data_IF_212224318255
#
_entry.id   IF_212224318255
#
_cell.length_a   1.000
_cell.length_b   1.000
_cell.length_c   1.000
_cell.angle_alpha   90.00
_cell.angle_beta   90.00
_cell.angle_gamma   90.00
#
_symmetry.space_group_name_H-M   'P 1'
#
loop_
_entity.id
_entity.type
_entity.pdbx_description
1 polymer ?
#
# COMPACT_ATOMS: atom_id res chain seq x y z
N UNK A 1 -6.86 -34.42 -47.83
CA UNK A 1 -8.06 -33.62 -47.72
C UNK A 1 -7.23 -32.99 -46.18
N UNK A 2 -6.98 -33.58 -44.84
CA UNK A 2 -6.90 -34.18 -43.72
C UNK A 2 -5.37 -32.75 -43.43
N UNK A 3 -4.11 -33.02 -44.41
CA UNK A 3 -3.08 -32.17 -44.39
C UNK A 3 -3.56 -30.80 -44.83
N UNK A 4 -4.69 -30.50 -45.68
CA UNK A 4 -4.88 -29.22 -46.31
C UNK A 4 -5.67 -28.35 -44.90
N UNK A 5 -6.46 -28.78 -44.25
CA UNK A 5 -7.51 -28.64 -43.75
C UNK A 5 -6.46 -28.25 -41.98
N UNK A 6 -5.75 -29.39 -41.81
CA UNK A 6 -4.48 -29.10 -40.62
C UNK A 6 -3.53 -27.88 -41.05
N UNK A 7 -2.78 -27.92 -42.20
CA UNK A 7 -2.43 -26.55 -42.66
C UNK A 7 -2.56 -25.65 -42.22
N UNK A 8 -4.17 -25.21 -42.71
CA UNK A 8 -4.77 -23.83 -42.93
C UNK A 8 -5.16 -23.65 -41.47
N UNK A 9 -5.47 -24.13 -40.42
CA UNK A 9 -6.02 -23.74 -39.33
C UNK A 9 -4.35 -24.00 -38.52
N UNK A 10 -3.39 -24.66 -38.86
CA UNK A 10 -1.77 -23.84 -38.10
C UNK A 10 -1.71 -22.75 -38.57
N UNK A 11 -1.87 -22.31 -39.66
CA UNK A 11 -1.76 -21.33 -40.21
C UNK A 11 -2.87 -20.00 -39.52
N UNK A 12 -4.13 -20.09 -39.18
CA UNK A 12 -4.56 -19.49 -38.13
C UNK A 12 -4.62 -19.16 -37.18
N UNK A 13 -3.86 -19.99 -36.65
CA UNK A 13 -3.65 -19.96 -35.30
C UNK A 13 -1.96 -19.12 -35.04
N UNK A 14 -0.73 -19.22 -36.15
CA UNK A 14 0.21 -18.63 -36.51
C UNK A 14 -0.04 -17.53 -36.49
N UNK A 15 -1.23 -16.05 -37.19
CA UNK A 15 -1.69 -15.50 -37.21
C UNK A 15 -1.93 -15.32 -35.75
N UNK A 16 -2.91 -15.66 -35.61
CA UNK A 16 -3.26 -15.50 -33.63
C UNK A 16 -2.08 -15.08 -32.68
N UNK A 17 -1.57 -16.12 -32.60
CA UNK A 17 0.12 -15.87 -31.54
C UNK A 17 0.19 -14.53 -31.94
N UNK A 18 0.43 -14.23 -33.36
CA UNK A 18 1.57 -13.01 -33.51
C UNK A 18 1.26 -12.27 -33.10
N UNK A 19 -0.55 -12.10 -32.80
CA UNK A 19 -1.40 -10.91 -31.59
C UNK A 19 -1.21 -10.94 -30.30
N UNK A 20 -1.12 -12.13 -29.94
CA UNK A 20 -1.32 -12.64 -28.96
C UNK A 20 0.02 -12.33 -27.87
N UNK A 21 1.13 -13.00 -28.63
CA UNK A 21 1.95 -12.92 -28.08
C UNK A 21 2.98 -11.36 -27.47
N UNK A 22 2.87 -10.26 -28.33
CA UNK A 22 2.90 -8.58 -28.37
C UNK A 22 2.66 -8.33 -26.98
N UNK A 23 0.65 -8.97 -27.25
CA UNK A 23 -0.12 -8.01 -26.48
C UNK A 23 0.03 -8.83 -24.86
N UNK A 24 0.65 -9.97 -24.45
CA UNK A 24 0.90 -9.73 -23.39
C UNK A 24 1.96 -9.71 -22.58
N UNK A 25 2.98 -9.08 -23.60
CA UNK A 25 4.03 -8.49 -23.28
C UNK A 25 3.51 -7.23 -22.95
N UNK A 26 3.09 -7.17 -23.63
CA UNK A 26 2.87 -5.51 -23.52
C UNK A 26 1.58 -5.22 -21.82
N UNK A 27 0.79 -6.12 -22.06
CA UNK A 27 -0.18 -6.11 -20.23
C UNK A 27 1.14 -6.66 -19.34
N UNK A 28 1.77 -7.23 -19.47
CA UNK A 28 3.04 -7.61 -18.33
C UNK A 28 4.00 -6.53 -18.13
N UNK A 29 4.24 -5.39 -19.30
CA UNK A 29 4.73 -3.61 -19.12
C UNK A 29 3.83 -2.99 -18.29
N UNK A 30 2.52 -2.82 -18.67
CA UNK A 30 1.50 -1.85 -18.07
C UNK A 30 1.45 -2.11 -16.47
N UNK A 31 1.42 -3.74 -16.40
CA UNK A 31 1.78 -4.13 -14.54
C UNK A 31 2.57 -3.66 -13.72
N UNK A 32 4.04 -3.81 -14.64
CA UNK A 32 5.49 -3.51 -14.25
C UNK A 32 5.65 -2.03 -14.05
N UNK A 33 4.49 -1.24 -15.00
CA UNK A 33 4.77 0.22 -14.53
C UNK A 33 3.74 0.90 -13.84
N UNK A 34 2.61 0.08 -13.81
CA UNK A 34 1.50 0.30 -12.52
C UNK A 34 2.14 0.00 -11.52
N UNK A 35 2.90 -1.19 -10.72
CA UNK A 35 3.67 -1.12 -9.72
C UNK A 35 4.78 -0.49 -9.34
N UNK A 36 5.42 0.17 -10.01
CA UNK A 36 6.58 1.29 -9.83
C UNK A 36 6.23 2.17 -9.97
N UNK A 37 4.58 2.57 -10.66
CA UNK A 37 3.96 3.90 -10.10
C UNK A 37 3.55 3.87 -8.55
N UNK A 38 3.03 2.96 -8.20
CA UNK A 38 2.41 2.81 -7.01
C UNK A 38 3.25 2.75 -6.15
N UNK A 39 4.87 2.20 -6.19
CA UNK A 39 5.63 1.95 -5.18
C UNK A 39 6.36 3.83 -4.85
N UNK A 40 6.66 4.37 -5.85
CA UNK A 40 6.80 5.72 -6.16
C UNK A 40 5.86 6.45 -5.17
N UNK A 41 4.50 6.37 -5.34
CA UNK A 41 3.83 7.12 -4.85
C UNK A 41 3.25 6.64 -3.21
N UNK A 42 3.15 5.79 -2.72
CA UNK A 42 4.06 5.07 -1.70
C UNK A 42 4.74 5.58 -0.37
N UNK A 43 6.03 5.50 -1.49
CA UNK A 43 7.65 5.79 -0.97
C UNK A 43 7.39 7.60 -0.55
N UNK A 44 6.89 8.44 -1.64
CA UNK A 44 7.03 10.05 -1.40
C UNK A 44 5.80 10.10 -0.61
N UNK A 45 4.40 8.94 0.00
CA UNK A 45 3.78 9.69 1.21
C UNK A 45 4.49 8.83 2.62
N UNK A 46 5.08 7.60 2.28
CA UNK A 46 6.01 7.24 3.97
C UNK A 46 6.71 8.38 3.68
N UNK A 47 7.57 9.04 3.15
CA UNK A 47 8.68 9.55 3.32
C UNK A 47 8.23 10.87 4.19
N UNK A 48 7.41 11.55 3.23
CA UNK A 48 6.40 12.69 3.98
C UNK A 48 6.16 12.61 5.08
N UNK A 49 5.47 11.48 5.71
CA UNK A 49 5.42 11.55 6.79
C UNK A 49 6.23 11.24 7.94
N UNK A 50 7.50 10.70 7.59
CA UNK A 50 8.74 10.17 8.00
C UNK A 50 9.39 11.80 8.16
N UNK A 51 9.06 12.57 7.62
CA UNK A 51 10.07 13.77 7.57
C UNK A 51 9.09 14.79 8.18
N UNK A 52 8.00 14.88 7.84
CA UNK A 52 7.15 15.71 8.74
C UNK A 52 6.29 15.54 10.24
N UNK A 53 6.85 14.24 10.57
CA UNK A 53 6.11 13.64 11.78
C UNK A 53 4.16 14.04 12.19
N UNK A 54 3.98 13.91 11.14
CA UNK A 54 2.33 14.06 10.52
C UNK A 54 1.80 13.31 9.41
N UNK A 55 0.38 13.22 9.51
CA UNK A 55 -0.18 12.82 8.26
C UNK A 55 -1.21 13.66 8.12
N UNK A 56 -1.58 14.51 6.88
CA UNK A 56 -2.98 15.72 6.64
C UNK A 56 -3.44 14.87 5.40
N UNK A 57 -4.65 15.49 6.28
CA UNK A 57 -5.61 15.24 4.70
C UNK A 57 -5.48 14.95 3.20
N UNK A 58 -4.68 16.72 3.18
CA UNK A 58 -4.28 16.56 1.48
C UNK A 58 -2.97 15.72 1.74
N UNK A 59 -2.04 15.47 2.16
CA UNK A 59 -1.31 14.27 1.80
C UNK A 59 -2.03 13.02 1.73
N UNK A 60 -2.72 12.70 2.15
CA UNK A 60 -3.14 11.15 1.89
C UNK A 60 -4.49 11.39 0.99
N UNK A 61 -5.32 12.53 0.54
CA UNK A 61 -5.39 12.89 -0.45
C UNK A 61 -4.41 12.78 -1.94
N UNK A 62 -3.44 13.20 -1.69
CA UNK A 62 -2.70 13.42 -2.58
C UNK A 62 -2.46 11.78 -3.15
N UNK A 63 -2.25 11.05 -2.06
CA UNK A 63 -1.60 9.55 -2.23
C UNK A 63 -2.47 8.83 -2.62
N UNK A 64 -3.98 9.27 -2.33
CA UNK A 64 -4.38 7.97 -3.14
C UNK A 64 -5.44 7.98 -4.48
N UNK A 65 -5.48 9.74 -4.73
CA UNK A 65 -5.40 9.99 -5.96
C UNK A 65 -4.11 9.89 -7.02
N UNK A 66 -2.60 10.13 -6.62
CA UNK A 66 -2.06 8.74 -7.20
C UNK A 66 -2.10 7.67 -7.64
N UNK A 67 -2.58 6.75 -6.51
CA UNK A 67 -3.00 5.69 -6.83
C UNK A 67 -4.15 5.28 -7.50
N UNK A 68 -5.25 5.88 -7.46
CA UNK A 68 -6.52 5.92 -8.61
C UNK A 68 -6.15 5.85 -9.74
N UNK A 69 -4.94 7.15 -10.54
CA UNK A 69 -4.30 7.48 -11.03
C UNK A 69 -4.00 6.18 -12.65
N UNK A 70 -3.42 5.35 -11.72
CA UNK A 70 -3.16 4.10 -12.46
C UNK A 70 -4.23 2.82 -13.18
N UNK A 71 -5.12 2.93 -12.73
CA UNK A 71 -6.71 2.59 -13.28
C UNK A 71 -6.83 1.16 -12.66
N UNK A 72 -6.05 1.16 -11.37
CA UNK A 72 -6.45 -0.47 -10.22
C UNK A 72 -6.97 -0.17 -9.30
N UNK A 73 -7.54 -0.79 -8.80
CA UNK A 73 -8.18 -0.65 -7.66
C UNK A 73 -7.00 -0.76 -6.03
N UNK A 74 -7.19 -0.23 -5.31
CA UNK A 74 -6.36 -0.66 -4.47
C UNK A 74 -6.95 -0.84 -2.93
N UNK A 75 -6.03 -1.65 -1.68
CA UNK A 75 -6.43 -1.78 -0.64
C UNK A 75 -5.39 -1.52 -0.23
N UNK A 76 -5.46 -0.46 1.15
CA UNK A 76 -4.33 0.79 1.74
C UNK A 76 -4.73 0.50 3.04
N UNK A 77 -3.40 -0.21 3.64
CA UNK A 77 -3.08 -0.53 5.01
C UNK A 77 -1.93 0.68 5.62
N UNK A 78 -2.87 1.00 6.51
CA UNK A 78 -1.37 2.25 7.63
C UNK A 78 -1.29 1.59 8.79
N UNK A 79 0.00 1.56 9.17
CA UNK A 79 0.15 1.18 10.51
C UNK A 79 1.02 1.99 11.06
N UNK A 80 0.92 2.94 11.97
CA UNK A 80 1.78 3.02 12.73
C UNK A 80 2.06 3.00 14.51
N UNK A 81 3.12 2.22 14.81
CA UNK A 81 3.77 1.69 15.83
C UNK A 81 4.19 2.72 16.80
N UNK A 82 3.56 3.31 17.72
CA UNK A 82 4.32 4.37 18.54
C UNK A 82 4.74 3.66 19.84
N UNK A 83 6.22 3.74 20.09
CA UNK A 83 7.08 3.84 20.78
C UNK A 83 6.53 4.56 22.51
N UNK A 84 6.91 3.77 23.29
CA UNK A 84 5.71 3.48 24.74
C UNK A 84 6.86 3.36 25.72
N UNK A 85 7.17 3.89 26.80
CA UNK A 85 8.08 3.78 28.28
C UNK A 85 7.19 3.26 29.34
N UNK A 86 7.47 2.16 29.80
CA UNK A 86 6.65 1.78 31.18
C UNK A 86 8.19 1.82 32.20
N UNK A 87 7.80 2.63 33.67
CA UNK A 87 8.72 2.15 34.11
C UNK A 87 8.38 0.71 35.04
N UNK A 88 9.71 0.42 35.35
CA UNK A 88 10.23 -0.97 35.61
C UNK A 88 10.15 -0.48 37.19
N UNK A 89 9.34 -1.59 37.76
CA UNK A 89 9.25 -1.85 39.39
C UNK A 89 9.65 -2.94 39.91
N UNK A 90 10.28 -3.28 40.73
CA UNK A 90 10.58 -4.62 41.71
C UNK A 90 9.63 -5.16 42.52
N UNK A 91 8.28 -4.60 42.68
CA UNK A 91 6.95 -4.82 43.19
C UNK A 91 5.85 -3.60 42.31
N UNK A 92 5.31 -4.32 41.52
CA UNK A 92 4.27 -3.74 40.87
C UNK A 92 3.43 -2.59 41.84
N UNK A 93 2.95 -3.13 42.88
CA UNK A 93 2.10 -2.24 43.79
C UNK A 93 2.87 -1.57 44.90
N UNK A 94 3.86 -1.20 44.80
CA UNK A 94 4.62 -0.06 45.62
C UNK A 94 5.37 0.65 44.45
N UNK A 95 4.73 2.30 44.87
CA UNK A 95 5.27 3.24 43.89
C UNK A 95 6.78 3.18 43.69
N UNK A 96 7.38 3.29 45.39
CA UNK A 96 8.62 3.47 45.30
C UNK A 96 9.51 2.43 45.39
N UNK A 97 9.29 1.34 44.52
CA UNK A 97 10.33 0.24 44.19
C UNK A 97 10.79 0.58 42.47
N UNK A 98 10.25 1.37 42.49
CA UNK A 98 10.77 1.61 40.93
C UNK A 98 13.01 1.97 40.75
N UNK A 99 12.99 1.00 39.71
CA UNK A 99 14.04 0.18 39.67
C UNK A 99 15.09 1.48 38.90
N UNK A 100 14.84 2.48 38.14
CA UNK A 100 15.38 3.46 37.65
C UNK A 100 15.55 2.92 36.04
N UNK A 101 14.86 2.03 35.75
CA UNK A 101 14.79 1.42 34.22
C UNK A 101 13.23 1.81 33.82
N UNK A 102 13.66 1.89 32.10
CA UNK A 102 12.14 1.79 31.64
C UNK A 102 12.09 0.60 30.76
N UNK A 103 11.25 0.01 30.40
CA UNK A 103 10.80 -1.26 29.74
C UNK A 103 10.21 -0.66 28.56
N UNK A 104 10.67 -0.81 26.97
CA UNK A 104 10.14 -0.21 26.24
C UNK A 104 9.38 -0.88 25.35
N UNK A 105 8.39 -0.64 25.01
CA UNK A 105 6.81 -1.25 24.58
C UNK A 105 6.14 -0.66 23.19
N UNK A 106 5.46 -1.24 22.37
CA UNK A 106 5.32 -0.53 20.89
C UNK A 106 3.54 -0.48 20.59
N UNK A 107 3.16 0.41 21.10
CA UNK A 107 1.19 0.55 20.65
C UNK A 107 1.12 0.63 19.02
N UNK A 108 0.31 -0.36 18.36
CA UNK A 108 0.06 -0.19 17.41
C UNK A 108 -0.93 0.74 16.83
N UNK A 109 -1.46 1.45 15.78
CA UNK A 109 -2.67 2.31 15.19
C UNK A 109 -2.50 1.97 13.96
N UNK A 110 -3.41 1.52 13.77
CA UNK A 110 -4.25 1.01 12.18
C UNK A 110 -4.95 2.25 11.28
N UNK A 111 -5.11 2.11 10.09
CA UNK A 111 -6.18 3.11 9.03
C UNK A 111 -7.22 3.45 10.03
N UNK A 112 -8.00 1.99 10.35
CA UNK A 112 -9.53 2.55 10.86
C UNK A 112 -9.17 3.45 12.72
N UNK A 113 -8.12 3.42 13.06
CA UNK A 113 -8.32 4.54 13.85
C UNK A 113 -7.41 6.18 13.67
N UNK A 114 -6.71 6.08 12.64
CA UNK A 114 -6.24 7.01 12.25
C UNK A 114 -6.99 8.33 11.04
N UNK A 115 -7.70 7.02 10.10
CA UNK A 115 -8.54 7.55 8.93
C UNK A 115 -9.47 8.43 9.70
N UNK A 116 -10.29 8.57 11.09
CA UNK A 116 -11.55 9.28 11.20
C UNK A 116 -10.93 10.75 11.99
N UNK A 117 -9.56 10.77 12.14
CA UNK A 117 -8.87 11.78 12.85
C UNK A 117 -8.75 12.75 11.77
N UNK A 118 -8.59 12.08 10.00
CA UNK A 118 -8.27 13.03 9.30
C UNK A 118 -9.27 13.51 8.65
N UNK A 119 -10.62 12.86 8.23
CA UNK A 119 -11.90 12.82 8.18
C UNK A 119 -12.95 12.29 8.85
N UNK A 120 -12.98 13.60 10.28
CA UNK A 120 -14.10 13.55 11.15
C UNK A 120 -15.15 14.12 10.44
N UNK A 121 -16.34 13.75 11.13
CA UNK A 121 -17.78 13.86 10.42
C UNK A 121 -18.09 15.32 10.92
N UNK A 122 -17.53 16.32 10.86
CA UNK A 122 -17.74 17.77 10.58
C UNK A 122 -17.49 18.44 9.44
N UNK A 123 -18.04 19.79 9.93
CA UNK A 123 -17.91 20.82 8.58
C UNK A 123 -16.68 21.66 8.91
N UNK A 124 -15.61 21.16 9.34
CA UNK A 124 -14.06 22.05 9.43
C UNK A 124 -13.27 21.43 8.48
N UNK A 125 -13.01 23.15 7.78
CA UNK A 125 -11.88 22.91 6.99
C UNK A 125 -10.88 22.03 6.72
N UNK A 126 -10.60 21.81 5.73
CA UNK A 126 -9.47 20.38 5.30
C UNK A 126 -8.27 20.59 6.15
N UNK A 127 -8.06 21.92 5.92
CA UNK A 127 -6.26 22.31 6.44
C UNK A 127 -6.68 22.45 8.26
N UNK A 128 -7.40 22.12 8.42
CA UNK A 128 -7.45 22.46 10.35
C UNK A 128 -6.95 21.79 11.05
N UNK A 129 -6.24 22.28 11.85
CA UNK A 129 -4.81 21.39 12.94
C UNK A 129 -5.73 20.24 13.84
N UNK A 130 -6.63 20.10 13.96
CA UNK A 130 -7.23 19.60 14.36
C UNK A 130 -7.45 17.85 13.62
N UNK A 131 -7.39 18.14 12.16
CA UNK A 131 -7.06 16.90 11.47
C UNK A 131 -5.89 16.49 10.95
N UNK A 132 -4.88 16.72 11.93
CA UNK A 132 -3.18 16.48 11.85
C UNK A 132 -3.22 15.19 13.03
N UNK A 133 -2.71 13.84 12.02
CA UNK A 133 -2.17 13.22 12.92
C UNK A 133 -1.07 12.87 12.95
N UNK A 134 -0.76 13.56 14.38
CA UNK A 134 0.52 13.30 14.65
C UNK A 134 1.43 11.85 15.06
N UNK A 135 2.47 12.11 14.93
CA UNK A 135 3.57 10.89 15.02
C UNK A 135 4.77 11.32 15.81
N UNK A 136 5.45 11.12 16.67
CA UNK A 136 6.31 11.37 17.65
C UNK A 136 8.07 10.69 17.38
N UNK A 137 9.08 11.24 17.12
CA UNK A 137 10.34 10.89 16.61
C UNK A 137 10.69 9.45 17.33
N UNK A 138 10.93 8.65 16.38
CA UNK A 138 11.19 7.24 16.62
C UNK A 138 10.31 6.30 16.70
N UNK A 139 9.02 6.94 16.40
CA UNK A 139 7.89 6.00 16.12
C UNK A 139 8.01 5.05 15.06
N UNK A 140 7.67 3.94 14.59
CA UNK A 140 7.65 3.65 13.44
C UNK A 140 6.29 3.54 12.44
N UNK A 141 6.60 4.30 11.40
CA UNK A 141 5.17 4.63 10.31
C UNK A 141 5.51 3.47 8.88
N UNK A 142 4.49 3.05 8.64
CA UNK A 142 3.99 1.42 7.70
C UNK A 142 3.06 2.24 6.68
N UNK A 143 3.08 1.52 5.60
CA UNK A 143 2.36 1.50 4.51
C UNK A 143 1.89 0.16 3.76
N UNK A 144 0.63 -0.32 3.25
CA UNK A 144 0.88 -1.35 2.51
C UNK A 144 -0.05 -1.59 1.76
N UNK A 145 0.28 -1.35 0.04
CA UNK A 145 -0.96 -1.71 -0.80
C UNK A 145 -1.07 -2.62 -1.34
N UNK A 146 -1.78 -3.18 -1.72
CA UNK A 146 -2.64 -4.46 -2.59
C UNK A 146 -3.50 -4.06 -3.86
N UNK A 147 -3.26 -4.73 -4.51
CA UNK A 147 -4.34 -4.57 -5.88
C UNK A 147 -5.44 -5.39 -5.42
N UNK A 148 -6.83 -5.03 -5.09
CA UNK A 148 -7.95 -5.81 -5.27
C UNK A 148 -9.02 -6.49 -6.83
N UNK A 149 -8.29 -5.74 -8.04
CA UNK A 149 -9.09 -6.04 -9.16
C UNK A 149 -7.72 -6.90 -9.99
N UNK A 150 -8.54 -7.58 -10.53
CA UNK A 150 -7.17 -8.09 -11.98
C UNK A 150 -6.55 -7.37 -12.68
N UNK A 151 -5.46 -7.83 -12.99
CA UNK A 151 -4.69 -6.80 -14.21
C UNK A 151 -4.97 -7.50 -15.40
N UNK A 152 -5.04 -6.90 -16.37
CA UNK A 152 -4.62 -7.12 -17.67
C UNK A 152 -4.25 -8.70 -18.41
N UNK A 153 -2.71 -8.41 -17.97
CA UNK A 153 -2.04 -9.64 -17.77
C UNK A 153 -2.37 -10.84 -17.54
N UNK A 154 -3.34 -10.71 -16.19
CA UNK A 154 -3.51 -11.83 -15.22
C UNK A 154 -5.33 -12.31 -16.49
N UNK A 155 -5.73 -11.81 -16.59
CA UNK A 155 -6.81 -11.86 -17.46
C UNK A 155 -6.30 -12.85 -18.68
N UNK A 156 -5.63 -12.44 -19.15
CA UNK A 156 -4.75 -13.10 -20.73
C UNK A 156 -4.56 -14.25 -20.33
N UNK A 157 -3.63 -14.30 -19.47
CA UNK A 157 -3.03 -15.70 -18.53
C UNK A 157 -3.94 -16.32 -18.10
N UNK A 158 -4.75 -16.46 -17.95
CA UNK A 158 -5.89 -17.30 -17.12
C UNK A 158 -6.90 -17.37 -18.57
N UNK A 159 -7.26 -16.76 -19.68
CA UNK A 159 -7.71 -16.89 -21.15
C UNK A 159 -6.81 -18.31 -21.25
N UNK A 160 -5.56 -17.88 -21.75
CA UNK A 160 -4.56 -18.78 -22.43
C UNK A 160 -4.58 -20.02 -21.68
N UNK A 161 -4.26 -20.35 -20.55
CA UNK A 161 -4.34 -21.27 -19.70
C UNK A 161 -5.38 -22.35 -19.75
N UNK A 162 -6.56 -21.44 -19.60
CA UNK A 162 -7.90 -21.54 -19.32
C UNK A 162 -8.13 -22.14 -17.55
N UNK A 163 -7.47 -21.04 -16.72
CA UNK A 163 -7.07 -21.04 -15.49
C UNK A 163 -8.55 -19.79 -14.71
N UNK A 164 -8.71 -20.21 -13.64
CA UNK A 164 -9.47 -19.31 -12.88
C UNK A 164 -8.94 -18.72 -11.71
N UNK A 165 -7.80 -17.74 -11.56
CA UNK A 165 -7.05 -17.32 -10.39
C UNK A 165 -7.58 -16.32 -10.04
N UNK A 166 -9.32 -16.75 -9.87
CA UNK A 166 -9.75 -15.43 -9.16
C UNK A 166 -9.19 -14.01 -9.07
N UNK A 167 -8.71 -13.05 -7.76
CA UNK A 167 -8.35 -11.80 -7.90
C UNK A 167 -7.09 -12.10 -7.28
N UNK A 168 -5.46 -12.38 -8.00
CA UNK A 168 -4.61 -12.54 -7.37
C UNK A 168 -3.91 -11.34 -6.85
N UNK A 169 -3.43 -10.99 -5.48
CA UNK A 169 -2.43 -9.91 -5.41
C UNK A 169 -1.24 -10.20 -6.44
N UNK A 170 -0.87 -8.81 -7.16
CA UNK A 170 -0.37 -8.92 -8.54
C UNK A 170 0.60 -7.65 -7.86
N UNK A 171 0.33 -7.05 -7.99
CA UNK A 171 0.77 -5.27 -6.91
C UNK A 171 0.58 -5.39 -5.79
N UNK A 172 1.70 -5.85 -4.91
CA UNK A 172 1.61 -5.55 -3.34
C UNK A 172 3.14 -4.89 -2.77
N UNK A 173 2.95 -3.97 -2.14
CA UNK A 173 4.06 -2.57 -1.87
C UNK A 173 3.72 -2.33 -0.52
N UNK A 174 4.54 -3.20 0.26
CA UNK A 174 4.71 -2.69 2.09
C UNK A 174 6.27 -1.70 1.97
N UNK A 175 5.87 -0.53 2.17
CA UNK A 175 7.27 0.45 2.54
C UNK A 175 6.59 1.07 4.16
N UNK A 176 7.84 1.45 4.81
CA UNK A 176 7.87 1.81 5.85
C UNK A 176 9.24 2.52 6.44
N UNK A 177 9.01 3.15 8.07
CA UNK A 177 10.22 3.42 8.42
C UNK A 177 10.13 4.31 9.37
N UNK A 178 11.10 4.47 10.35
CA UNK A 178 11.48 5.45 11.54
C UNK A 178 11.20 6.80 11.25
N UNK A 179 10.11 7.80 12.18
CA UNK A 179 9.73 8.86 11.73
C UNK A 179 10.70 10.12 12.23
N UNK A 180 11.26 10.64 11.98
CA UNK A 180 12.64 11.22 12.01
C UNK A 180 12.06 13.06 12.72
N UNK A 181 11.34 13.47 12.00
CA UNK A 181 11.17 14.82 12.88
C UNK A 181 9.99 14.54 12.83
N UNK A 182 9.58 16.39 14.07
CA UNK A 182 7.84 16.41 14.36
C UNK A 182 7.97 17.91 13.96
N UNK A 183 8.06 17.83 12.75
CA UNK A 183 7.45 19.40 12.34
C UNK A 183 6.03 20.22 12.16
N UNK A 184 5.16 19.79 13.14
CA UNK A 184 4.25 20.25 13.12
C UNK A 184 3.80 21.36 13.87
#
# INVERSE_FOLDING_TARGET
MVDAISKTVAFLLAIVLLFLVPLSFNFEREDELASLTAQNAVTKFVDSVRNKGYISPTMYNQFTQELQKIGYTYDIEITHEKKTYFPVYTDPSDPNSFTGEYMTDYQNYYSAQILPILFPDNTLPIDDDSRLYKLTTGDFFKVEVKNTNRTNSTILRDFLTGGNTGNPVVIHIPYGGMVHNEDY
#
